data_IF_397084703604
#
_entry.id   IF_397084703604
#
_cell.length_a   1.000
_cell.length_b   1.000
_cell.length_c   1.000
_cell.angle_alpha   90.00
_cell.angle_beta   90.00
_cell.angle_gamma   90.00
#
_symmetry.space_group_name_H-M   'P 1'
#
loop_
_entity.id
_entity.type
_entity.pdbx_description
1 polymer ?
#
# COMPACT_ATOMS: atom_id res chain seq x y z
N UNK A 1 -31.77 38.21 0.75
CA UNK A 1 -31.44 37.30 0.96
C UNK A 1 -31.25 36.49 2.54
N UNK A 2 -31.98 35.54 2.53
CA UNK A 2 -32.51 34.68 3.77
C UNK A 2 -31.23 33.75 4.42
N UNK A 3 -31.02 33.27 5.13
CA UNK A 3 -29.79 32.24 5.83
C UNK A 3 -29.88 31.45 4.91
N UNK A 4 -30.55 30.30 4.36
CA UNK A 4 -30.75 30.09 3.47
C UNK A 4 -30.35 30.05 2.00
N UNK A 5 -30.67 30.61 1.21
CA UNK A 5 -30.33 31.55 0.17
C UNK A 5 -28.88 31.94 -0.06
N UNK A 6 -28.23 32.24 1.22
CA UNK A 6 -27.02 32.81 1.22
C UNK A 6 -25.83 31.02 1.36
N UNK A 7 -26.77 30.12 2.35
CA UNK A 7 -25.83 29.06 2.40
C UNK A 7 -25.85 27.75 1.11
N UNK A 8 -26.96 28.53 0.08
CA UNK A 8 -27.44 28.16 -1.09
C UNK A 8 -25.70 28.13 -1.83
N UNK A 9 -25.44 30.45 -1.86
CA UNK A 9 -24.87 30.25 -3.06
C UNK A 9 -23.58 30.26 -2.47
N UNK A 10 -23.03 30.15 -1.43
CA UNK A 10 -21.66 29.75 -0.83
C UNK A 10 -21.00 28.79 -0.83
N UNK A 11 -22.25 27.32 -1.37
CA UNK A 11 -22.08 25.90 -1.56
C UNK A 11 -21.95 26.21 -3.36
N UNK A 12 -22.94 26.52 -4.10
CA UNK A 12 -22.62 26.67 -5.45
C UNK A 12 -21.27 27.17 -5.77
N UNK A 13 -20.92 28.48 -5.26
CA UNK A 13 -19.15 29.06 -5.64
C UNK A 13 -18.60 28.53 -4.95
N UNK A 14 -18.35 27.56 -3.98
CA UNK A 14 -17.26 26.61 -3.64
C UNK A 14 -17.51 25.49 -4.73
N UNK A 15 -18.11 24.91 -5.33
CA UNK A 15 -18.64 23.85 -6.57
C UNK A 15 -18.13 24.34 -7.68
N UNK A 16 -18.48 25.42 -7.90
CA UNK A 16 -17.51 26.12 -9.10
C UNK A 16 -16.34 26.49 -9.20
N UNK A 17 -15.40 27.28 -7.62
CA UNK A 17 -14.68 26.71 -8.11
C UNK A 17 -13.64 25.84 -7.80
N UNK A 18 -14.18 24.54 -7.41
CA UNK A 18 -13.61 23.00 -7.24
C UNK A 18 -13.61 22.61 -8.46
N UNK A 19 -14.60 23.07 -9.34
CA UNK A 19 -14.75 22.45 -11.14
C UNK A 19 -14.19 22.86 -11.84
N UNK A 20 -13.91 24.44 -11.30
CA UNK A 20 -12.60 25.24 -11.80
C UNK A 20 -11.36 24.52 -11.91
N UNK A 21 -10.79 25.03 -10.33
CA UNK A 21 -9.51 23.97 -9.90
C UNK A 21 -8.97 22.55 -10.60
N UNK A 22 -10.27 21.68 -10.70
CA UNK A 22 -10.47 20.33 -11.18
C UNK A 22 -10.38 20.34 -12.63
N UNK A 23 -10.69 21.45 -13.63
CA UNK A 23 -10.29 21.59 -14.97
C UNK A 23 -9.00 22.26 -15.31
N UNK A 24 -9.07 22.83 -14.81
CA UNK A 24 -7.23 23.46 -15.10
C UNK A 24 -5.67 22.48 -14.58
N UNK A 25 -6.20 21.83 -13.44
CA UNK A 25 -5.46 20.71 -12.99
C UNK A 25 -5.56 19.54 -14.04
N UNK A 26 -6.50 19.36 -14.24
CA UNK A 26 -6.95 18.03 -15.78
C UNK A 26 -6.43 18.16 -16.58
N UNK A 27 -6.35 19.85 -17.22
CA UNK A 27 -5.96 20.29 -18.61
C UNK A 27 -4.25 20.08 -18.84
N UNK A 28 -3.15 19.94 -17.71
CA UNK A 28 -2.17 19.41 -17.49
C UNK A 28 -1.85 17.97 -18.01
N UNK A 29 -2.69 17.35 -17.75
CA UNK A 29 -2.61 15.96 -17.74
C UNK A 29 -2.40 14.68 -19.04
N UNK A 30 -1.66 15.39 -20.18
CA UNK A 30 -1.95 15.25 -21.67
C UNK A 30 -0.94 14.37 -21.62
N UNK A 31 -0.92 13.53 -23.28
CA UNK A 31 -0.33 12.58 -23.67
C UNK A 31 1.39 13.38 -23.81
N UNK A 32 1.07 14.73 -24.07
CA UNK A 32 2.40 15.39 -24.60
C UNK A 32 2.95 15.75 -23.36
N UNK A 33 2.42 16.08 -22.05
CA UNK A 33 2.92 16.48 -20.86
C UNK A 33 4.04 15.29 -20.17
N UNK A 34 3.17 13.99 -20.51
CA UNK A 34 3.68 12.72 -19.89
C UNK A 34 4.91 12.03 -20.97
N UNK A 35 5.12 12.36 -22.28
CA UNK A 35 5.90 12.50 -23.27
C UNK A 35 7.10 12.93 -23.30
N UNK A 36 7.03 14.71 -22.46
CA UNK A 36 7.93 15.65 -22.90
C UNK A 36 9.30 14.59 -22.25
N UNK A 37 10.19 15.37 -23.08
CA UNK A 37 11.68 14.72 -22.44
C UNK A 37 12.37 14.89 -21.47
N UNK A 38 11.96 15.75 -20.42
CA UNK A 38 12.51 15.98 -18.69
C UNK A 38 11.30 15.21 -18.48
N UNK A 39 10.23 14.73 -18.68
CA UNK A 39 9.06 14.09 -17.48
C UNK A 39 10.11 12.70 -17.74
N UNK A 40 9.62 12.61 -18.98
CA UNK A 40 10.56 10.88 -19.13
C UNK A 40 12.16 10.76 -18.37
N UNK A 41 13.13 11.79 -18.45
CA UNK A 41 14.08 11.80 -18.48
C UNK A 41 14.01 11.63 -16.30
N UNK A 42 13.12 12.24 -16.32
CA UNK A 42 12.99 12.59 -14.52
C UNK A 42 12.46 11.11 -14.19
N UNK A 43 11.43 10.47 -14.94
CA UNK A 43 10.60 9.35 -14.81
C UNK A 43 12.07 7.91 -15.03
N UNK A 44 13.12 8.14 -15.76
CA UNK A 44 13.92 7.03 -15.67
C UNK A 44 14.88 7.13 -14.24
N UNK A 45 15.59 8.48 -14.36
CA UNK A 45 15.55 8.54 -12.87
C UNK A 45 15.38 7.76 -11.52
N UNK A 46 13.78 8.01 -11.49
CA UNK A 46 12.93 7.77 -10.64
C UNK A 46 12.92 6.17 -10.06
N UNK A 47 12.52 5.85 -11.82
CA UNK A 47 12.41 4.53 -11.42
C UNK A 47 13.70 3.61 -11.62
N UNK A 48 15.04 4.22 -11.78
CA UNK A 48 15.94 3.39 -11.40
C UNK A 48 16.23 3.36 -9.73
N UNK A 49 15.62 4.08 -8.70
CA UNK A 49 16.22 4.16 -7.46
C UNK A 49 15.83 3.19 -6.63
N UNK A 50 16.71 2.13 -6.00
CA UNK A 50 16.76 0.94 -5.46
C UNK A 50 16.73 -0.24 -6.09
N UNK A 51 17.03 0.27 -7.44
CA UNK A 51 17.07 -1.09 -8.43
C UNK A 51 18.33 -1.19 -9.53
N UNK A 52 18.73 -0.32 -9.41
CA UNK A 52 20.50 0.31 -9.98
C UNK A 52 21.41 -1.61 -10.06
N UNK A 53 21.31 -2.19 -9.22
CA UNK A 53 22.07 -3.46 -8.93
C UNK A 53 21.56 -4.70 -10.19
N UNK A 54 20.89 -3.79 -10.73
CA UNK A 54 19.92 -5.04 -12.27
C UNK A 54 20.51 -4.53 -13.37
N UNK A 55 21.30 -5.50 -13.82
CA UNK A 55 21.73 -5.39 -15.25
C UNK A 55 21.14 -4.34 -16.25
N UNK A 56 19.99 -5.04 -16.47
CA UNK A 56 19.00 -4.20 -17.05
C UNK A 56 18.53 -2.61 -16.85
N UNK A 57 18.33 -2.55 -15.34
CA UNK A 57 18.21 -0.79 -15.21
C UNK A 57 19.58 -0.45 -15.67
N UNK A 58 20.76 -0.67 -15.39
CA UNK A 58 22.34 -0.08 -15.74
C UNK A 58 21.94 -0.20 -17.29
N UNK A 59 21.82 -1.46 -18.20
CA UNK A 59 21.89 -1.13 -19.53
C UNK A 59 20.61 0.04 -19.77
N UNK A 60 19.97 0.17 -19.41
CA UNK A 60 18.76 1.44 -20.02
C UNK A 60 19.33 2.96 -19.38
N UNK A 61 19.81 2.87 -18.47
CA UNK A 61 19.96 4.14 -18.12
C UNK A 61 21.92 4.65 -18.32
N UNK A 62 22.73 3.72 -18.63
CA UNK A 62 23.70 4.05 -19.51
C UNK A 62 23.54 4.75 -21.10
N UNK A 63 22.14 4.82 -21.50
CA UNK A 63 22.23 5.33 -22.45
C UNK A 63 20.19 6.15 -22.40
N UNK A 64 19.90 6.61 -21.10
CA UNK A 64 18.69 6.95 -20.60
C UNK A 64 18.34 7.71 -21.26
N UNK A 65 18.68 9.10 -22.14
CA UNK A 65 18.12 10.09 -23.43
C UNK A 65 17.95 9.53 -24.19
N UNK A 66 18.86 8.80 -25.14
CA UNK A 66 18.52 8.25 -26.02
C UNK A 66 17.14 7.08 -26.03
N UNK A 67 17.39 7.01 -24.97
CA UNK A 67 15.72 5.46 -24.79
C UNK A 67 14.82 6.84 -24.30
N UNK A 68 15.13 7.49 -23.86
CA UNK A 68 13.72 8.78 -23.26
C UNK A 68 13.06 9.46 -24.70
N UNK A 69 14.32 9.91 -25.81
CA UNK A 69 13.32 10.23 -27.14
C UNK A 69 12.67 9.00 -27.47
N UNK A 70 13.20 7.75 -27.74
CA UNK A 70 12.83 6.44 -28.23
C UNK A 70 11.21 6.23 -27.76
N UNK A 71 11.26 6.29 -26.73
CA UNK A 71 9.79 6.08 -25.63
C UNK A 71 9.00 7.33 -26.19
N UNK A 72 9.68 8.78 -26.31
CA UNK A 72 9.11 10.20 -26.49
C UNK A 72 8.41 9.23 -27.98
N UNK A 73 9.20 9.14 -28.96
CA UNK A 73 8.35 8.90 -30.40
C UNK A 73 7.57 7.69 -30.23
N UNK A 74 7.51 6.78 -29.62
CA UNK A 74 6.76 5.69 -29.51
C UNK A 74 5.40 5.61 -29.08
N UNK A 75 5.38 6.72 -27.67
CA UNK A 75 4.27 7.40 -27.37
C UNK A 75 3.56 8.33 -28.13
N UNK A 76 4.08 9.10 -28.97
CA UNK A 76 3.25 10.20 -29.70
C UNK A 76 3.08 9.19 -31.26
N UNK A 77 3.54 8.53 -31.87
CA UNK A 77 3.18 7.79 -32.78
C UNK A 77 2.40 6.51 -32.50
N UNK A 78 1.69 6.04 -31.17
CA UNK A 78 0.58 5.39 -30.95
C UNK A 78 1.15 3.75 -30.62
N UNK A 79 2.37 3.89 -30.42
CA UNK A 79 2.90 2.42 -30.52
C UNK A 79 2.95 1.98 -29.27
N UNK A 80 2.78 0.38 -29.75
CA UNK A 80 2.34 -0.16 -27.95
C UNK A 80 3.75 -0.45 -27.42
N UNK A 81 3.97 -0.20 -26.17
CA UNK A 81 4.46 -0.02 -25.03
C UNK A 81 5.13 -1.37 -24.45
N UNK A 82 3.51 -2.37 -24.87
CA UNK A 82 3.55 -3.02 -23.52
C UNK A 82 4.82 -4.21 -24.20
N UNK A 83 5.67 -4.58 -23.33
CA UNK A 83 6.53 -5.31 -23.22
C UNK A 83 6.64 -6.61 -23.02
N UNK A 84 5.38 -7.24 -22.36
CA UNK A 84 5.27 -8.36 -21.36
C UNK A 84 5.53 -8.14 -20.16
N UNK A 85 5.24 -9.59 -19.69
CA UNK A 85 5.62 -9.36 -17.86
C UNK A 85 6.69 -10.44 -17.51
N UNK A 86 7.58 -10.18 -16.94
CA UNK A 86 8.61 -10.86 -16.13
C UNK A 86 7.59 -11.52 -14.89
N UNK A 87 7.15 -12.43 -14.62
CA UNK A 87 6.39 -13.34 -14.07
C UNK A 87 7.60 -14.30 -13.02
N UNK A 88 6.76 -14.28 -11.65
CA UNK A 88 7.69 -14.97 -10.82
C UNK A 88 7.03 -14.49 -8.89
N UNK A 89 6.60 -15.89 -8.70
CA UNK A 89 6.22 -15.88 -7.21
C UNK A 89 7.28 -15.55 -6.21
N UNK A 90 6.18 -15.20 -5.41
CA UNK A 90 7.14 -14.33 -4.27
C UNK A 90 6.01 -14.75 -2.72
N UNK A 91 6.76 -15.42 -1.72
CA UNK A 91 6.09 -15.51 -0.89
C UNK A 91 6.52 -14.66 0.78
N UNK A 92 5.58 -13.76 0.43
CA UNK A 92 5.22 -12.91 1.53
C UNK A 92 4.28 -12.64 2.81
N UNK A 93 4.96 -13.44 3.72
CA UNK A 93 4.70 -13.71 5.22
C UNK A 93 3.04 -14.31 5.11
N UNK A 94 4.13 -15.59 4.64
CA UNK A 94 3.08 -17.12 4.28
C UNK A 94 2.07 -16.87 3.29
N UNK A 95 1.80 -15.95 2.53
CA UNK A 95 0.96 -15.68 1.04
C UNK A 95 1.39 -15.74 -0.02
N UNK A 96 1.20 -16.61 -0.65
CA UNK A 96 2.11 -16.59 -2.41
C UNK A 96 1.57 -15.44 -3.17
N UNK A 97 2.26 -14.88 -3.80
CA UNK A 97 1.87 -12.99 -4.24
C UNK A 97 2.25 -13.88 -5.93
N UNK A 98 1.73 -13.35 -6.64
CA UNK A 98 1.86 -13.51 -7.99
C UNK A 98 2.20 -12.48 -8.69
N UNK A 99 3.66 -12.23 -9.03
CA UNK A 99 4.30 -10.64 -9.39
C UNK A 99 3.81 -10.56 -10.97
N UNK A 100 3.89 -9.61 -11.93
CA UNK A 100 3.79 -9.25 -12.89
C UNK A 100 4.90 -8.15 -12.78
N UNK A 101 5.68 -7.97 -12.86
CA UNK A 101 6.97 -7.22 -13.28
C UNK A 101 6.81 -6.83 -14.38
N UNK A 102 6.91 -5.04 -14.95
CA UNK A 102 6.97 -4.95 -16.42
C UNK A 102 8.55 -4.73 -16.48
N UNK A 103 8.63 -4.75 -17.39
CA UNK A 103 10.12 -4.16 -18.36
C UNK A 103 10.53 -2.81 -18.16
N UNK A 104 11.76 -2.58 -17.78
CA UNK A 104 12.34 -1.44 -17.19
C UNK A 104 11.71 -0.05 -18.16
N UNK A 105 12.22 -0.27 -19.82
CA UNK A 105 11.85 0.75 -20.38
C UNK A 105 10.22 1.11 -20.42
N UNK A 106 9.31 0.17 -20.35
CA UNK A 106 7.61 0.38 -19.97
C UNK A 106 7.50 1.14 -18.34
N UNK A 107 8.41 0.43 -17.31
CA UNK A 107 8.17 1.13 -15.90
C UNK A 107 8.92 2.44 -16.34
N UNK A 108 9.57 3.25 -16.90
CA UNK A 108 9.33 4.60 -17.30
C UNK A 108 8.79 5.06 -17.81
N UNK A 109 7.77 4.40 -18.96
CA UNK A 109 6.70 5.33 -19.12
C UNK A 109 5.91 5.25 -18.53
N UNK A 110 5.91 4.26 -17.54
CA UNK A 110 4.46 3.95 -16.73
C UNK A 110 4.68 4.85 -15.58
N UNK A 111 5.83 5.09 -15.12
CA UNK A 111 6.22 6.07 -13.78
C UNK A 111 5.62 7.55 -14.29
N UNK A 112 6.35 7.91 -15.74
CA UNK A 112 5.85 9.16 -16.01
C UNK A 112 3.82 9.40 -16.36
N UNK A 113 3.35 8.54 -16.81
CA UNK A 113 2.45 8.35 -16.82
C UNK A 113 1.29 8.83 -15.52
N UNK A 114 1.97 8.15 -14.37
CA UNK A 114 1.62 7.91 -13.00
C UNK A 114 1.87 9.53 -12.58
N UNK A 115 3.01 10.23 -12.72
CA UNK A 115 3.28 11.38 -12.30
C UNK A 115 2.42 12.86 -12.95
N UNK A 116 2.43 12.49 -13.99
CA UNK A 116 2.32 13.24 -15.11
C UNK A 116 0.45 13.50 -15.57
N UNK A 117 0.02 12.30 -15.20
CA UNK A 117 -1.40 12.19 -15.52
C UNK A 117 -2.40 11.45 -14.16
N UNK A 118 -2.37 10.36 -14.20
CA UNK A 118 -2.54 9.70 -13.20
C UNK A 118 -2.80 10.59 -11.64
N UNK A 119 -1.59 10.59 -10.91
CA UNK A 119 -1.88 11.43 -9.87
C UNK A 119 -1.93 12.61 -9.54
N UNK A 120 -2.14 13.41 -10.64
CA UNK A 120 -2.95 14.61 -10.69
C UNK A 120 -4.17 14.83 -10.72
N UNK A 121 -4.62 13.68 -11.42
CA UNK A 121 -6.00 13.73 -11.89
C UNK A 121 -6.77 13.21 -10.79
N UNK A 122 -6.52 11.84 -10.40
CA UNK A 122 -7.21 10.95 -9.55
C UNK A 122 -6.81 11.16 -7.91
N UNK A 123 -5.45 11.78 -7.31
CA UNK A 123 -5.45 11.89 -6.00
C UNK A 123 -6.40 12.80 -5.43
N UNK A 124 -6.43 14.08 -5.99
CA UNK A 124 -7.65 14.79 -5.40
C UNK A 124 -8.61 14.68 -5.51
N UNK A 125 -9.55 13.84 -5.94
CA UNK A 125 -10.74 13.02 -5.43
C UNK A 125 -10.81 12.51 -4.86
N UNK A 126 -9.62 12.16 -3.91
CA UNK A 126 -9.65 11.01 -2.73
C UNK A 126 -10.15 11.44 -1.58
N UNK A 127 -10.90 10.77 -0.40
CA UNK A 127 -10.89 11.36 0.73
C UNK A 127 -9.50 11.54 1.96
N UNK A 128 -9.61 12.42 2.60
CA UNK A 128 -8.74 12.72 3.21
C UNK A 128 -8.18 11.30 4.17
N UNK A 129 -9.70 10.60 4.46
CA UNK A 129 -9.27 9.57 4.98
C UNK A 129 -9.15 8.12 4.41
N UNK A 130 -8.81 8.39 3.17
CA UNK A 130 -7.51 7.32 2.20
C UNK A 130 -6.11 7.65 2.72
N UNK A 131 -5.68 6.59 3.26
CA UNK A 131 -4.11 6.41 3.84
C UNK A 131 -3.09 5.70 2.80
N UNK A 132 -3.48 5.35 2.00
CA UNK A 132 -2.54 4.21 1.28
C UNK A 132 -2.41 4.67 0.08
N UNK A 133 -0.61 4.73 -0.40
CA UNK A 133 -0.62 5.05 -2.24
C UNK A 133 -0.40 6.62 -2.27
N UNK A 134 -0.14 7.60 -1.15
CA UNK A 134 -0.34 9.00 -1.46
C UNK A 134 0.88 9.24 -0.66
N UNK A 135 1.65 10.45 -1.77
CA UNK A 135 2.76 11.39 -1.10
C UNK A 135 2.17 11.65 -0.17
N UNK A 136 3.08 11.20 1.21
CA UNK A 136 2.89 11.55 2.53
C UNK A 136 1.84 11.20 3.32
N UNK A 137 1.40 10.06 3.08
CA UNK A 137 0.42 9.08 3.29
C UNK A 137 0.96 7.51 3.46
N UNK A 138 0.65 7.13 4.76
CA UNK A 138 1.09 5.67 5.03
C UNK A 138 0.45 4.75 5.83
N UNK A 139 0.85 3.88 6.30
CA UNK A 139 0.64 3.22 7.38
C UNK A 139 0.57 4.27 8.92
N UNK A 140 2.23 4.99 9.01
CA UNK A 140 1.95 5.21 9.79
C UNK A 140 0.74 7.27 10.26
N UNK A 141 0.29 7.57 9.43
CA UNK A 141 -0.39 8.62 8.72
C UNK A 141 -1.76 7.57 9.33
N UNK A 142 -2.09 6.47 8.88
CA UNK A 142 -3.18 5.63 9.10
C UNK A 142 -3.49 5.39 10.11
N UNK A 143 -2.20 5.28 11.09
CA UNK A 143 -2.25 4.66 12.60
C UNK A 143 -2.18 6.11 13.06
N UNK A 144 -1.96 6.93 12.64
CA UNK A 144 -2.08 8.84 13.37
C UNK A 144 -3.52 9.03 13.41
N UNK A 145 -4.19 8.92 12.09
CA UNK A 145 -5.90 8.93 12.18
C UNK A 145 -6.28 7.83 12.96
N UNK A 146 -6.04 7.26 12.96
CA UNK A 146 -6.75 6.18 13.81
C UNK A 146 -7.00 6.35 15.27
N UNK A 147 -5.67 6.82 15.82
CA UNK A 147 -5.36 7.07 17.16
C UNK A 147 -6.51 8.69 17.71
N UNK A 148 -6.69 9.41 16.28
CA UNK A 148 -7.21 10.54 17.02
C UNK A 148 -8.97 10.09 16.62
N UNK A 149 -9.44 9.47 15.58
CA UNK A 149 -10.59 8.84 15.94
C UNK A 149 -10.94 8.29 17.24
N UNK A 150 -9.93 7.26 17.85
CA UNK A 150 -10.04 6.46 18.61
C UNK A 150 -10.25 7.92 20.17
N UNK A 151 -9.21 8.69 20.55
CA UNK A 151 -9.57 10.11 20.98
C UNK A 151 -10.70 10.70 21.01
N UNK A 152 -11.06 10.93 19.52
CA UNK A 152 -12.36 11.62 19.79
C UNK A 152 -13.67 11.03 19.91
N UNK A 153 -13.42 9.58 19.53
CA UNK A 153 -14.63 8.92 20.17
C UNK A 153 -14.70 8.68 22.02
N UNK A 154 -13.22 8.68 22.25
CA UNK A 154 -13.74 8.34 24.04
C UNK A 154 -14.02 9.39 25.01
N UNK A 155 -13.50 11.09 23.88
CA UNK A 155 -13.70 12.24 24.74
C UNK A 155 -15.13 12.15 24.95
N UNK A 156 -16.01 11.39 23.53
CA UNK A 156 -17.67 11.73 23.33
C UNK A 156 -18.68 10.73 24.54
N UNK A 157 -17.73 9.46 24.31
CA UNK A 157 -18.61 8.71 24.72
C UNK A 157 -17.78 7.38 25.79
N UNK A 158 -16.30 8.14 26.03
CA UNK A 158 -15.96 6.66 27.08
C UNK A 158 -15.22 5.81 26.19
N UNK A 159 -15.18 4.38 27.01
CA UNK A 159 -14.89 2.85 26.83
C UNK A 159 -15.88 2.53 25.51
N UNK A 160 -17.06 2.92 26.21
CA UNK A 160 -17.89 1.99 25.41
C UNK A 160 -18.20 2.50 23.85
N UNK A 161 -18.40 1.56 23.00
CA UNK A 161 -18.57 1.78 21.44
C UNK A 161 -17.97 0.72 20.72
N UNK A 162 -17.75 0.67 19.27
CA UNK A 162 -17.97 -0.35 18.39
C UNK A 162 -16.95 0.59 17.21
N UNK A 163 -16.07 -0.75 16.81
CA UNK A 163 -15.21 -0.27 15.63
C UNK A 163 -15.45 -1.57 14.71
N UNK A 164 -16.25 -1.32 13.38
CA UNK A 164 -16.37 -1.84 12.35
C UNK A 164 -15.29 -2.46 11.75
N UNK A 165 -14.41 -3.09 11.01
CA UNK A 165 -13.57 -3.27 10.40
C UNK A 165 -14.04 -4.03 9.54
N UNK A 166 -13.77 -3.77 8.33
CA UNK A 166 -13.33 -4.54 6.61
C UNK A 166 -12.21 -5.14 5.87
N UNK A 167 -12.24 -5.60 5.14
CA UNK A 167 -11.16 -6.10 4.40
C UNK A 167 -11.90 -6.78 2.80
N UNK A 168 -11.42 -6.48 1.45
CA UNK A 168 -11.70 -6.55 0.56
C UNK A 168 -11.18 -7.90 0.48
N UNK A 169 -11.70 -9.00 -0.38
CA UNK A 169 -11.37 -10.49 -0.42
C UNK A 169 -10.65 -10.11 -2.29
N UNK A 170 -9.46 -10.70 -1.61
CA UNK A 170 -8.30 -10.98 -2.77
C UNK A 170 -8.70 -9.78 -3.33
N UNK A 171 -8.89 -8.73 -3.05
CA UNK A 171 -9.08 -7.34 -3.84
C UNK A 171 -8.23 -7.69 -5.07
N UNK A 172 -7.01 -7.44 -5.43
CA UNK A 172 -5.92 -6.99 -6.56
C UNK A 172 -6.66 -7.54 -7.83
N UNK A 173 -6.26 -9.26 -6.84
CA UNK A 173 -7.19 -10.45 -8.58
C UNK A 173 -8.66 -10.06 -8.79
N UNK A 174 -8.95 -9.74 -8.34
CA UNK A 174 -10.44 -9.76 -8.34
C UNK A 174 -10.83 -8.40 -8.75
N UNK A 175 -10.44 -7.30 -9.35
CA UNK A 175 -11.02 -6.37 -9.87
C UNK A 175 -10.97 -6.23 -11.24
N UNK A 176 -12.83 -5.86 -11.33
CA UNK A 176 -13.20 -6.00 -12.28
C UNK A 176 -12.73 -4.37 -13.26
N UNK A 177 -12.56 -4.81 -14.88
CA UNK A 177 -11.71 -3.90 -15.33
C UNK A 177 -12.87 -2.55 -15.39
N UNK A 178 -13.86 -2.89 -16.11
CA UNK A 178 -14.18 -1.95 -16.73
C UNK A 178 -15.07 -1.21 -15.84
N UNK A 179 -15.58 -0.64 -14.77
CA UNK A 179 -15.25 0.17 -13.61
C UNK A 179 -14.02 0.66 -13.52
N UNK A 180 -13.12 0.56 -13.48
CA UNK A 180 -11.97 0.91 -13.50
C UNK A 180 -11.34 1.73 -14.32
N UNK A 181 -11.61 1.21 -15.59
CA UNK A 181 -11.81 2.50 -17.13
C UNK A 181 -12.59 3.14 -17.21
N UNK A 182 -13.97 3.14 -16.54
CA UNK A 182 -14.87 4.01 -16.62
C UNK A 182 -14.44 5.76 -15.56
N UNK A 183 -13.86 4.94 -14.59
CA UNK A 183 -13.12 5.95 -13.53
C UNK A 183 -11.80 6.88 -13.88
N UNK A 184 -10.86 5.90 -14.85
CA UNK A 184 -10.15 6.44 -15.42
C UNK A 184 -10.35 7.62 -16.52
N UNK A 185 -11.14 6.99 -17.26
CA UNK A 185 -11.69 8.07 -18.63
C UNK A 185 -12.80 9.39 -18.17
N UNK A 186 -13.52 8.78 -16.43
CA UNK A 186 -14.07 10.30 -15.75
C UNK A 186 -13.61 11.28 -15.42
N UNK A 187 -11.82 11.00 -15.27
CA UNK A 187 -10.94 11.31 -14.36
C UNK A 187 -10.04 12.55 -15.40
N UNK A 188 -10.01 11.91 -16.50
CA UNK A 188 -9.04 12.41 -17.33
C UNK A 188 -9.29 13.29 -18.51
N UNK A 189 -8.97 14.06 -19.40
CA UNK A 189 -9.66 14.79 -20.69
C UNK A 189 -9.12 14.45 -21.96
N UNK A 190 -7.07 13.90 -21.81
CA UNK A 190 -6.98 13.37 -23.15
C UNK A 190 -7.47 12.02 -23.40
N UNK A 191 -8.02 11.65 -24.43
CA UNK A 191 -8.27 10.38 -25.06
C UNK A 191 -7.01 9.64 -25.38
N UNK A 192 -5.83 10.16 -25.54
CA UNK A 192 -4.68 9.09 -25.63
C UNK A 192 -4.03 8.28 -24.35
N UNK A 193 -4.16 9.57 -23.03
CA UNK A 193 -3.77 8.65 -21.67
C UNK A 193 -4.88 7.93 -21.70
N UNK A 194 -5.98 7.98 -21.74
CA UNK A 194 -7.31 7.18 -21.25
C UNK A 194 -6.42 6.04 -21.92
N UNK A 195 -6.96 5.94 -23.43
CA UNK A 195 -6.20 4.67 -24.21
C UNK A 195 -5.40 3.84 -23.91
N UNK A 196 -4.28 4.56 -23.04
CA UNK A 196 -2.91 4.20 -23.08
C UNK A 196 -3.26 3.40 -21.53
N UNK A 197 -3.89 3.93 -20.60
CA UNK A 197 -3.95 2.96 -19.41
C UNK A 197 -5.32 1.78 -19.47
N UNK A 198 -5.98 1.87 -20.40
CA UNK A 198 -7.14 0.74 -20.62
C UNK A 198 -6.11 0.22 -21.31
N UNK A 199 -5.13 0.02 -22.12
CA UNK A 199 -4.36 -0.77 -22.67
C UNK A 199 -3.18 -1.39 -21.79
N UNK A 200 -2.67 -0.89 -20.83
CA UNK A 200 -2.02 -1.57 -19.52
C UNK A 200 -2.49 -2.30 -18.48
N UNK A 201 -4.32 -1.64 -18.13
CA UNK A 201 -4.93 -2.73 -17.77
C UNK A 201 -5.60 -3.99 -17.92
N UNK A 202 -5.80 -4.20 -19.67
CA UNK A 202 -5.93 -4.93 -20.46
C UNK A 202 -4.74 -5.98 -20.11
N UNK A 203 -3.70 -5.47 -20.70
CA UNK A 203 -2.50 -5.94 -20.12
C UNK A 203 -2.45 -6.94 -19.53
N UNK A 204 -3.17 -7.18 -18.12
CA UNK A 204 -3.27 -7.82 -17.50
C UNK A 204 -4.21 -9.14 -17.20
N UNK A 205 -4.88 -8.94 -18.16
CA UNK A 205 -6.08 -10.57 -18.64
C UNK A 205 -7.32 -10.35 -18.19
N UNK A 206 -7.92 -10.73 -18.53
CA UNK A 206 -9.55 -10.33 -18.14
C UNK A 206 -9.86 -9.60 -16.84
N UNK A 207 -9.71 -10.17 -15.75
CA UNK A 207 -9.83 -9.49 -14.47
C UNK A 207 -8.50 -9.30 -13.50
N UNK A 208 -8.82 -8.38 -12.44
CA UNK A 208 -7.47 -7.87 -11.74
C UNK A 208 -6.44 -6.89 -12.14
N UNK A 209 -6.07 -6.56 -11.01
CA UNK A 209 -4.59 -5.61 -11.67
C UNK A 209 -3.81 -6.15 -11.49
N UNK A 210 -3.10 -6.46 -12.13
CA UNK A 210 -1.28 -7.43 -11.56
C UNK A 210 -0.88 -6.18 -10.58
N UNK A 211 -0.18 -7.24 -9.70
CA UNK A 211 0.88 -6.92 -9.24
C UNK A 211 2.09 -5.85 -9.40
N UNK A 212 2.80 -5.19 -9.60
CA UNK A 212 4.20 -4.73 -9.99
C UNK A 212 4.05 -3.11 -11.07
N UNK A 213 2.88 -3.05 -11.58
CA UNK A 213 2.41 -1.39 -11.88
C UNK A 213 2.24 -0.36 -11.32
N UNK A 214 2.80 0.89 -11.45
CA UNK A 214 2.36 1.67 -10.40
C UNK A 214 1.19 2.20 -10.76
N UNK A 215 0.59 2.49 -11.82
CA UNK A 215 -0.60 2.87 -12.42
C UNK A 215 -1.69 2.03 -11.97
N UNK A 216 -1.65 0.87 -11.98
CA UNK A 216 -2.70 -0.74 -11.40
C UNK A 216 -2.97 0.01 -10.21
N UNK A 217 -1.58 0.69 -9.30
CA UNK A 217 -1.54 0.47 -7.84
C UNK A 217 -2.69 1.85 -7.27
N UNK A 218 -2.26 2.92 -8.25
CA UNK A 218 -3.44 4.05 -8.06
C UNK A 218 -4.63 3.88 -8.82
N UNK A 219 -5.16 3.32 -9.84
CA UNK A 219 -6.62 2.80 -10.00
C UNK A 219 -6.65 1.91 -8.92
N UNK A 220 -6.11 1.09 -8.31
CA UNK A 220 -6.51 0.27 -7.32
C UNK A 220 -6.88 0.83 -6.18
N UNK A 221 -6.44 1.97 -5.61
CA UNK A 221 -6.28 2.91 -4.49
C UNK A 221 -8.05 3.55 -5.00
N UNK A 222 -7.78 4.28 -5.97
CA UNK A 222 -9.24 4.83 -6.60
C UNK A 222 -10.10 4.26 -7.11
N UNK A 223 -10.69 2.83 -6.90
CA UNK A 223 -11.13 2.31 -7.67
C UNK A 223 -12.45 2.18 -6.09
N UNK A 224 -12.27 2.19 -5.11
CA UNK A 224 -13.08 1.95 -3.98
C UNK A 224 -13.79 3.57 -3.37
N UNK A 225 -13.31 4.11 -4.25
CA UNK A 225 -13.76 5.92 -3.77
C UNK A 225 -15.02 6.37 -3.55
N UNK A 226 -16.00 5.76 -4.44
CA UNK A 226 -17.25 6.19 -4.63
C UNK A 226 -17.62 5.02 -3.03
N UNK A 227 -16.95 4.32 -2.68
CA UNK A 227 -17.54 3.93 -1.50
C UNK A 227 -17.12 4.66 -0.26
N UNK A 228 -16.05 5.20 -0.52
CA UNK A 228 -15.71 6.23 1.01
C UNK A 228 -16.01 7.65 1.16
N UNK A 229 -16.86 8.03 -0.89
CA UNK A 229 -18.13 8.99 -0.44
C UNK A 229 -19.29 9.05 0.11
N UNK A 230 -19.75 7.66 -0.35
CA UNK A 230 -20.77 6.98 0.24
C UNK A 230 -20.82 7.02 1.66
N UNK A 231 -19.69 5.88 2.28
CA UNK A 231 -19.45 6.12 3.35
C UNK A 231 -19.66 7.65 4.32
N UNK A 232 -18.78 8.47 4.16
CA UNK A 232 -18.57 9.70 4.22
C UNK A 232 -19.81 10.51 4.10
N UNK A 233 -20.39 10.54 3.44
CA UNK A 233 -21.28 12.06 2.86
C UNK A 233 -22.55 11.68 3.10
N UNK A 234 -23.65 10.25 3.40
CA UNK A 234 -24.67 9.40 2.90
C UNK A 234 -24.71 8.38 4.25
N UNK A 235 -23.80 7.17 4.64
CA UNK A 235 -23.93 7.07 6.25
C UNK A 235 -23.50 7.53 7.68
N UNK A 236 -22.14 8.67 7.18
CA UNK A 236 -22.10 9.50 8.00
C UNK A 236 -21.45 8.83 9.58
N UNK A 237 -20.42 7.70 9.82
CA UNK A 237 -20.26 7.13 10.78
C UNK A 237 -19.37 8.28 11.16
N UNK A 238 -18.71 8.03 13.28
CA UNK A 238 -18.36 9.35 13.48
C UNK A 238 -16.94 9.10 13.04
N UNK A 239 -16.58 8.08 12.62
CA UNK A 239 -15.15 8.22 12.07
C UNK A 239 -14.84 7.22 10.87
N UNK A 240 -13.91 7.06 9.69
CA UNK A 240 -14.11 6.50 8.81
C UNK A 240 -12.39 6.46 8.63
N UNK A 241 -11.85 5.51 8.38
CA UNK A 241 -10.41 5.27 7.89
C UNK A 241 -9.89 3.97 6.55
N UNK A 242 -9.63 4.38 5.32
CA UNK A 242 -9.26 3.54 4.88
C UNK A 242 -7.75 3.04 4.42
N UNK A 243 -7.00 1.87 4.37
CA UNK A 243 -6.41 1.92 3.80
C UNK A 243 -5.98 0.53 2.76
N UNK A 244 -5.63 0.62 1.44
CA UNK A 244 -5.89 -0.07 0.39
C UNK A 244 -7.28 -1.08 0.24
N UNK A 245 -7.05 -2.37 0.93
CA UNK A 245 -8.20 -2.88 0.93
C UNK A 245 -8.99 -3.16 2.55
N UNK A 246 -8.04 -2.58 3.46
CA UNK A 246 -8.61 -2.23 4.84
C UNK A 246 -9.04 -1.40 5.41
N UNK A 247 -11.00 -1.40 5.75
CA UNK A 247 -11.39 -0.25 6.29
C UNK A 247 -11.56 -0.17 7.57
N UNK A 248 -12.12 0.89 8.50
CA UNK A 248 -12.71 0.59 9.64
C UNK A 248 -14.24 1.75 9.72
N UNK A 249 -14.53 1.55 10.45
CA UNK A 249 -15.63 2.56 10.88
C UNK A 249 -15.73 2.48 12.40
N UNK A 250 -15.97 3.93 12.94
CA UNK A 250 -16.15 3.39 14.54
C UNK A 250 -17.86 4.46 15.01
N UNK A 251 -18.50 3.88 15.57
CA UNK A 251 -19.46 4.34 16.16
C UNK A 251 -20.09 3.54 17.50
N UNK A 252 -20.89 4.38 18.25
CA UNK A 252 -21.42 4.31 19.98
C UNK A 252 -22.10 2.73 19.59
N UNK A 253 -23.15 2.86 18.86
CA UNK A 253 -24.23 1.69 18.49
C UNK A 253 -23.89 0.99 17.23
N UNK A 254 -24.02 -0.17 18.11
CA UNK A 254 -23.49 -1.81 17.09
C UNK A 254 -24.44 -2.13 15.81
N UNK A 255 -25.66 -1.46 15.88
CA UNK A 255 -27.06 -1.83 15.29
C UNK A 255 -26.57 -1.05 14.37
N UNK A 256 -26.39 -0.07 14.47
CA UNK A 256 -25.79 1.08 12.97
C UNK A 256 -24.99 0.37 12.50
N UNK A 257 -23.60 0.24 12.96
CA UNK A 257 -22.40 -0.31 11.99
C UNK A 257 -22.93 -1.22 11.58
N UNK A 258 -23.64 -2.12 11.64
CA UNK A 258 -24.36 -3.56 10.96
C UNK A 258 -25.34 -3.23 9.94
N UNK A 259 -25.82 -2.28 10.30
CA UNK A 259 -26.70 -1.31 8.89
C UNK A 259 -26.11 -0.89 8.10
N UNK A 260 -24.60 0.01 8.40
CA UNK A 260 -23.53 0.40 7.31
C UNK A 260 -23.06 -0.74 6.52
N UNK A 261 -22.97 -1.95 7.76
CA UNK A 261 -21.91 -2.88 6.57
C UNK A 261 -22.89 -3.10 5.70
N UNK A 262 -24.12 -3.97 5.60
CA UNK A 262 -24.92 -4.29 4.68
C UNK A 262 -25.26 -3.11 4.01
N UNK A 263 -25.32 -1.99 3.75
CA UNK A 263 -25.26 -0.83 2.73
C UNK A 263 -23.89 -0.78 2.44
N UNK A 264 -22.82 -1.12 2.84
CA UNK A 264 -21.41 -1.14 2.31
C UNK A 264 -21.40 -2.20 1.25
N UNK A 265 -21.57 -3.45 1.45
CA UNK A 265 -21.58 -4.63 1.24
C UNK A 265 -22.17 -4.29 -0.34
N UNK A 266 -23.47 -3.91 -0.26
CA UNK A 266 -24.31 -3.42 -1.56
C UNK A 266 -23.78 -2.59 -2.22
N UNK A 267 -22.61 -1.74 -2.17
CA UNK A 267 -22.26 -0.38 -2.79
C UNK A 267 -20.80 -1.40 -3.09
N UNK A 268 -20.19 -1.96 -2.16
CA UNK A 268 -19.42 -3.10 -3.16
C UNK A 268 -19.31 -3.89 -4.26
N UNK A 269 -20.63 -4.61 -3.95
CA UNK A 269 -21.14 -5.37 -5.03
C UNK A 269 -21.28 -4.31 -6.49
N UNK A 270 -22.07 -3.24 -6.45
CA UNK A 270 -22.05 -2.54 -7.46
C UNK A 270 -20.69 -2.56 -8.59
N UNK A 271 -19.60 -2.23 -7.61
CA UNK A 271 -18.13 -2.70 -8.33
C UNK A 271 -17.43 -3.37 -8.76
N UNK A 272 -18.25 -4.68 -8.14
CA UNK A 272 -17.52 -6.03 -8.19
C UNK A 272 -16.48 -6.38 -7.24
N UNK A 273 -17.09 -5.58 -6.24
CA UNK A 273 -16.03 -5.31 -5.20
C UNK A 273 -16.49 -6.42 -3.97
N UNK A 274 -15.64 -7.70 -3.50
CA UNK A 274 -16.77 -8.32 -2.25
C UNK A 274 -15.91 -8.48 -1.23
N UNK A 275 -16.62 -8.38 0.00
CA UNK A 275 -15.88 -8.43 1.43
C UNK A 275 -15.69 -9.91 2.19
N UNK A 276 -14.50 -9.93 2.75
CA UNK A 276 -13.93 -10.74 2.84
C UNK A 276 -15.00 -11.45 4.46
N UNK A 277 -15.46 -12.10 4.46
CA UNK A 277 -16.30 -12.92 5.48
C UNK A 277 -15.43 -13.23 7.00
N UNK A 278 -14.31 -13.50 6.55
CA UNK A 278 -13.58 -14.18 8.05
C UNK A 278 -12.86 -12.77 8.37
N UNK A 279 -12.72 -11.44 7.76
CA UNK A 279 -12.08 -10.45 8.35
C UNK A 279 -12.70 -9.42 8.69
N UNK A 280 -14.19 -9.38 8.24
CA UNK A 280 -15.26 -8.30 8.61
C UNK A 280 -15.72 -8.19 9.28
N UNK A 281 -15.79 -7.48 10.68
CA UNK A 281 -16.47 -7.68 11.70
C UNK A 281 -16.17 -6.50 12.79
N UNK A 282 -17.71 -6.17 13.33
CA UNK A 282 -17.83 -5.39 14.19
C UNK A 282 -17.44 -5.73 15.94
N UNK A 283 -16.51 -5.48 16.13
CA UNK A 283 -15.75 -5.19 17.75
C UNK A 283 -16.25 -4.70 18.37
N UNK A 284 -16.56 -4.59 20.52
CA UNK A 284 -16.32 -3.42 21.04
C UNK A 284 -15.15 -3.24 21.25
N UNK A 285 -15.11 -1.84 21.32
CA UNK A 285 -13.63 -1.11 21.60
C UNK A 285 -12.95 -1.56 22.74
N UNK A 286 -13.97 -2.06 24.17
CA UNK A 286 -13.43 -2.28 25.37
C UNK A 286 -12.80 -3.96 24.98
N UNK A 287 -12.74 -4.49 24.10
CA UNK A 287 -12.11 -5.92 23.89
C UNK A 287 -10.51 -5.52 22.85
N UNK A 288 -10.44 -4.37 22.17
CA UNK A 288 -9.55 -3.72 21.57
C UNK A 288 -9.35 -5.25 20.21
N UNK A 289 -9.00 -4.27 19.03
CA UNK A 289 -9.04 -5.08 18.08
C UNK A 289 -7.40 -5.09 17.24
N UNK A 290 -7.26 -5.66 16.40
CA UNK A 290 -6.42 -5.41 15.50
C UNK A 290 -6.55 -5.10 14.00
N UNK A 291 -5.68 -3.80 13.78
CA UNK A 291 -5.47 -3.09 12.09
C UNK A 291 -3.97 -3.25 11.77
N UNK A 292 -3.99 -3.25 10.14
CA UNK A 292 -2.69 -3.17 9.68
C UNK A 292 -1.72 -3.66 10.21
N UNK A 293 -1.74 -5.11 11.16
CA UNK A 293 -0.96 -5.78 11.81
C UNK A 293 -0.59 -5.09 13.11
N UNK A 294 -1.22 -4.75 13.78
CA UNK A 294 -1.05 -3.84 15.22
C UNK A 294 -2.07 -4.44 15.99
N UNK A 295 -1.84 -4.54 17.44
CA UNK A 295 -2.50 -4.58 18.32
C UNK A 295 -3.33 -3.34 19.31
N UNK A 296 -4.86 -2.78 19.31
CA UNK A 296 -4.77 -1.54 19.54
C UNK A 296 -5.98 -1.58 20.65
N UNK A 297 -5.92 -0.98 21.52
CA UNK A 297 -6.89 -1.00 22.30
C UNK A 297 -6.65 -0.12 23.78
N UNK A 298 -7.54 0.50 23.98
CA UNK A 298 -8.15 1.70 25.33
C UNK A 298 -7.36 0.77 26.94
N UNK A 299 -6.40 1.82 27.23
CA UNK A 299 -6.46 1.75 28.99
C UNK A 299 -7.45 1.76 29.68
N UNK A 300 -7.58 1.59 30.80
CA UNK A 300 -8.46 2.12 31.48
C UNK A 300 -8.89 3.70 31.87
N UNK A 301 -7.74 4.30 31.84
CA UNK A 301 -7.56 5.94 31.50
C UNK A 301 -7.82 6.36 30.16
N UNK A 302 -8.50 5.40 29.29
CA UNK A 302 -8.49 6.27 27.46
C UNK A 302 -6.92 6.50 27.23
N UNK A 303 -6.07 5.86 27.76
CA UNK A 303 -4.68 5.77 26.82
C UNK A 303 -4.52 5.07 25.38
N UNK A 304 -4.94 5.51 24.38
CA UNK A 304 -4.66 4.20 23.35
C UNK A 304 -2.94 3.57 23.28
N UNK A 305 -3.15 2.51 23.25
CA UNK A 305 -1.97 1.35 23.28
C UNK A 305 -1.66 1.02 21.66
N UNK A 306 -0.79 0.86 21.01
CA UNK A 306 -0.44 0.19 19.61
C UNK A 306 0.59 -0.34 19.81
N UNK A 307 0.54 -1.61 19.90
CA UNK A 307 1.70 -3.04 19.72
C UNK A 307 1.43 -4.11 18.40
N UNK A 308 2.87 -3.86 18.56
CA UNK A 308 2.87 -5.16 17.93
C UNK A 308 2.33 -6.24 17.58
N UNK A 309 1.40 -7.02 16.26
CA UNK A 309 1.18 -8.57 16.77
C UNK A 309 1.86 -9.39 17.07
N UNK A 310 1.79 -10.04 18.02
CA UNK A 310 2.52 -11.43 18.27
C UNK A 310 3.12 -12.04 17.25
N UNK A 311 2.17 -12.69 16.50
CA UNK A 311 2.86 -13.12 14.99
C UNK A 311 3.85 -12.47 14.53
N UNK A 312 3.95 -10.94 14.21
CA UNK A 312 4.85 -10.02 13.56
C UNK A 312 6.48 -10.26 14.82
N UNK A 313 6.63 -10.37 16.06
CA UNK A 313 7.25 -10.82 17.15
C UNK A 313 7.64 -12.12 16.26
N UNK A 314 7.20 -13.35 17.02
CA UNK A 314 7.67 -14.29 16.83
C UNK A 314 8.29 -14.61 15.52
N UNK A 315 8.23 -13.91 13.95
CA UNK A 315 8.58 -14.24 12.93
C UNK A 315 10.05 -13.45 12.98
N UNK A 316 10.04 -12.30 13.84
CA UNK A 316 11.23 -12.01 13.94
C UNK A 316 12.36 -12.66 14.41
N UNK A 317 11.76 -12.90 15.69
CA UNK A 317 12.56 -14.19 16.39
C UNK A 317 13.12 -15.64 15.65
N UNK A 318 12.65 -16.07 14.95
CA UNK A 318 12.35 -17.04 13.79
C UNK A 318 13.72 -16.27 13.12
N UNK A 319 13.28 -14.94 12.35
CA UNK A 319 14.04 -14.48 11.11
C UNK A 319 15.44 -14.30 12.25
N UNK A 320 15.61 -13.91 13.37
CA UNK A 320 17.05 -13.75 13.73
C UNK A 320 17.65 -15.01 14.24
N UNK A 321 17.02 -16.32 14.44
CA UNK A 321 17.91 -17.54 14.59
C UNK A 321 18.22 -18.24 12.86
N UNK A 322 17.40 -17.66 12.35
CA UNK A 322 18.32 -17.81 10.67
C UNK A 322 19.21 -18.27 10.49
N UNK A 323 19.25 -16.27 10.53
CA UNK A 323 20.29 -15.06 10.09
C UNK A 323 21.67 -16.18 11.01
N UNK A 324 21.76 -16.26 12.31
CA UNK A 324 22.81 -16.86 13.15
C UNK A 324 23.32 -18.11 12.91
N UNK A 325 22.08 -19.13 11.99
CA UNK A 325 22.97 -19.75 11.78
C UNK A 325 23.44 -19.78 9.70
N UNK A 326 22.78 -18.40 9.19
CA UNK A 326 23.57 -18.28 7.81
C UNK A 326 24.85 -17.33 8.05
N UNK A 327 24.74 -16.76 9.02
CA UNK A 327 26.10 -16.32 9.66
C UNK A 327 27.08 -17.45 9.36
N UNK A 328 26.88 -18.21 10.65
CA UNK A 328 27.69 -19.70 10.86
C UNK A 328 28.09 -20.50 9.83
N UNK A 329 27.47 -20.21 9.08
CA UNK A 329 27.22 -20.94 7.15
C UNK A 329 28.15 -19.82 6.32
N UNK A 330 28.43 -18.75 6.69
CA UNK A 330 29.28 -17.62 5.66
C UNK A 330 28.51 -17.67 5.15
N UNK A 331 27.32 -17.39 4.77
CA UNK A 331 26.15 -17.06 3.31
C UNK A 331 26.22 -15.48 4.27
N UNK A 332 25.92 -15.18 5.48
CA UNK A 332 25.89 -13.93 6.05
C UNK A 332 26.81 -13.16 6.62
N UNK A 333 26.83 -12.00 6.57
CA UNK A 333 27.95 -10.83 7.65
C UNK A 333 26.60 -10.86 8.69
N UNK A 334 27.79 -10.47 9.80
CA UNK A 334 27.43 -9.78 10.94
C UNK A 334 26.66 -8.02 10.69
N UNK A 335 27.37 -7.29 9.87
CA UNK A 335 26.82 -6.14 9.43
C UNK A 335 25.31 -6.23 8.48
N UNK A 336 25.07 -7.37 7.80
CA UNK A 336 24.46 -7.51 7.02
C UNK A 336 22.93 -7.95 8.40
N UNK A 337 23.48 -8.60 8.92
CA UNK A 337 22.12 -8.94 10.35
C UNK A 337 22.27 -7.90 11.39
N UNK A 338 22.75 -7.41 11.40
CA UNK A 338 23.15 -6.01 12.02
C UNK A 338 21.94 -4.26 11.57
N UNK A 339 22.00 -4.31 10.63
CA UNK A 339 21.66 -3.66 9.45
C UNK A 339 20.16 -4.09 9.28
N UNK A 340 19.55 -5.09 9.30
CA UNK A 340 18.37 -5.69 9.16
C UNK A 340 17.58 -5.68 10.74
N UNK A 341 18.20 -5.87 11.48
CA UNK A 341 17.66 -5.61 12.95
C UNK A 341 17.68 -4.33 12.99
N UNK A 342 18.68 -2.95 13.26
CA UNK A 342 18.28 -1.93 13.63
C UNK A 342 16.72 -1.38 12.61
N UNK A 343 16.74 -2.22 11.50
CA UNK A 343 15.66 -1.54 10.61
C UNK A 343 14.32 -1.95 11.37
N UNK A 344 14.52 -3.27 11.94
CA UNK A 344 12.95 -3.89 12.52
C UNK A 344 12.93 -3.00 14.02
N UNK A 345 14.01 -3.03 14.74
CA UNK A 345 13.82 -2.10 15.89
C UNK A 345 13.47 -0.41 15.70
N UNK A 346 13.81 0.42 14.54
CA UNK A 346 13.42 1.01 13.86
C UNK A 346 12.02 1.26 13.71
N UNK A 347 11.34 0.40 13.61
CA UNK A 347 9.66 0.13 13.17
C UNK A 347 9.06 0.14 14.38
N UNK A 348 9.74 -0.42 15.35
CA UNK A 348 8.89 -0.86 16.92
C UNK A 348 9.26 0.54 17.69
N UNK A 349 10.27 1.44 17.73
CA UNK A 349 10.28 3.04 17.98
C UNK A 349 8.82 3.30 18.15
N UNK A 350 8.58 3.65 17.26
CA UNK A 350 6.91 4.13 16.88
C UNK A 350 5.37 3.38 17.53
N UNK A 351 5.58 2.57 18.33
CA UNK A 351 4.75 1.76 19.11
C UNK A 351 5.13 1.20 20.72
N UNK A 352 4.23 1.14 20.82
CA UNK A 352 4.26 0.54 22.51
C UNK A 352 5.02 -1.04 22.70
N UNK A 353 5.78 -0.90 22.40
CA UNK A 353 6.35 -2.01 22.27
C UNK A 353 8.02 -2.72 22.75
N UNK A 354 8.29 -1.87 24.09
CA UNK A 354 9.57 -1.87 24.61
C UNK A 354 9.91 -3.20 25.59
N UNK A 355 9.04 -4.03 25.94
CA UNK A 355 9.27 -5.51 26.53
C UNK A 355 9.63 -5.92 25.17
N UNK A 356 8.66 -6.20 24.11
CA UNK A 356 9.29 -6.48 23.09
C UNK A 356 10.61 -6.59 22.28
N UNK A 357 10.94 -5.30 22.43
CA UNK A 357 12.31 -4.95 22.24
C UNK A 357 13.39 -5.27 23.07
N UNK A 358 12.84 -4.98 24.03
CA UNK A 358 14.09 -5.66 25.31
C UNK A 358 14.12 -7.19 25.28
N UNK A 359 13.11 -7.85 25.09
CA UNK A 359 13.59 -9.07 24.68
C UNK A 359 13.97 -9.98 23.53
N UNK A 360 13.90 -9.00 22.63
CA UNK A 360 14.99 -9.28 21.24
C UNK A 360 16.09 -8.66 21.14
N UNK A 361 16.53 -7.66 21.76
CA UNK A 361 17.78 -7.48 22.60
C UNK A 361 18.78 -8.26 22.84
N UNK A 362 17.82 -9.02 24.36
CA UNK A 362 18.26 -9.79 24.44
C UNK A 362 18.92 -11.33 23.92
N UNK A 363 17.60 -11.35 23.16
CA UNK A 363 17.92 -12.59 22.20
C UNK A 363 19.15 -12.15 21.03
N UNK A 364 19.20 -10.95 20.46
CA UNK A 364 19.83 -10.54 19.74
C UNK A 364 21.27 -10.59 19.96
N UNK A 365 21.70 -10.45 21.60
CA UNK A 365 22.88 -10.36 22.01
C UNK A 365 23.52 -11.70 22.67
N UNK A 366 22.40 -12.43 22.81
CA UNK A 366 22.73 -14.35 23.01
C UNK A 366 23.34 -14.98 21.45
N UNK A 367 22.70 -14.31 20.76
CA UNK A 367 23.17 -14.96 19.39
C UNK A 367 24.35 -14.36 18.88
N UNK A 368 24.74 -12.89 18.37
CA UNK A 368 25.37 -11.92 17.87
C UNK A 368 26.29 -11.55 19.09
N UNK A 369 26.61 -11.51 20.32
CA UNK A 369 27.21 -10.83 21.07
C UNK A 369 27.12 -9.60 20.78
N UNK A 370 27.57 -8.28 21.68
CA UNK A 370 27.40 -6.77 21.98
C UNK A 370 27.43 -6.07 21.03
N UNK A 371 26.92 -5.34 19.74
CA UNK A 371 27.03 -4.50 18.40
C UNK A 371 28.29 -3.74 19.00
N UNK A 372 28.90 -3.11 19.72
CA UNK A 372 30.13 -2.32 19.82
C UNK A 372 31.40 -3.19 20.55
N UNK A 373 31.70 -3.69 19.60
CA UNK A 373 33.25 -3.75 19.88
C UNK A 373 33.55 -5.76 20.12
N UNK A 374 34.40 -6.49 18.80
CA UNK A 374 34.78 -7.20 19.21
C UNK A 374 34.79 -8.25 18.00
N UNK A 375 35.30 -9.31 18.00
CA UNK A 375 34.55 -10.33 16.94
C UNK A 375 34.06 -11.27 17.76
N UNK A 376 32.50 -11.60 17.60
CA UNK A 376 31.88 -12.41 17.99
C UNK A 376 32.29 -14.05 17.80
N UNK A 377 32.71 -14.80 18.69
CA UNK A 377 32.63 -16.14 18.52
C UNK A 377 31.54 -16.85 18.87
N UNK A 378 31.01 -17.56 17.77
CA UNK A 378 30.11 -17.97 17.87
C UNK A 378 30.08 -19.19 18.99
N UNK A 379 29.21 -19.43 19.57
CA UNK A 379 28.79 -19.75 20.92
C UNK A 379 28.26 -21.25 20.36
N UNK A 380 29.20 -22.55 19.94
CA UNK A 380 28.93 -23.81 19.29
C UNK A 380 27.60 -24.60 20.18
N UNK A 381 27.28 -24.68 21.19
CA UNK A 381 26.63 -25.63 21.87
C UNK A 381 25.13 -25.54 21.56
N UNK A 382 24.64 -24.86 20.64
CA UNK A 382 23.38 -25.31 20.06
C UNK A 382 22.76 -26.16 18.71
N UNK A 383 23.64 -27.43 19.54
CA UNK A 383 23.66 -28.81 18.90
C UNK A 383 22.58 -29.92 19.98
N UNK A 384 21.36 -30.23 19.76
CA UNK A 384 20.44 -30.84 19.84
C UNK A 384 19.20 -30.65 19.97
N UNK A 385 18.33 -29.94 18.89
CA UNK A 385 16.45 -30.68 19.39
C UNK A 385 16.27 -30.63 17.98
N UNK A 386 16.13 -32.29 17.41
CA UNK A 386 15.08 -32.31 16.20
C UNK A 386 15.40 -32.06 14.94
N UNK A 387 16.41 -32.78 14.11
CA UNK A 387 15.80 -33.44 12.56
C UNK A 387 14.48 -33.32 12.50
N UNK A 388 14.01 -32.26 11.31
CA UNK A 388 13.03 -32.58 10.37
C UNK A 388 12.83 -32.47 9.00
N UNK A 389 13.30 -33.35 8.35
CA UNK A 389 13.26 -33.34 6.74
C UNK A 389 12.40 -32.31 6.37
N UNK A 390 13.31 -31.64 5.62
CA UNK A 390 12.03 -30.84 4.78
C UNK A 390 12.97 -31.09 2.91
N UNK A 391 12.59 -31.49 2.05
CA UNK A 391 13.12 -31.62 0.69
C UNK A 391 12.77 -30.35 0.16
N UNK A 392 13.62 -29.64 -0.42
CA UNK A 392 14.07 -28.48 -1.71
C UNK A 392 15.16 -28.85 -2.60
N UNK A 393 14.63 -29.15 -4.02
CA UNK A 393 15.48 -29.45 -4.66
C UNK A 393 16.44 -28.51 -5.41
N UNK A 394 17.55 -28.68 -5.60
CA UNK A 394 18.45 -27.95 -6.32
C UNK A 394 18.60 -27.58 -7.86
N UNK A 395 17.51 -26.43 -8.02
CA UNK A 395 17.59 -25.93 -9.72
C UNK A 395 19.11 -25.62 -9.98
N UNK A 396 19.84 -26.42 -10.98
CA UNK A 396 20.66 -25.99 -11.36
C UNK A 396 20.59 -25.14 -12.34
N UNK A 397 21.16 -23.89 -13.00
CA UNK A 397 20.90 -23.29 -14.21
C UNK A 397 22.37 -23.81 -14.86
N UNK A 398 21.72 -23.82 -15.97
CA UNK A 398 22.84 -23.60 -17.45
C UNK A 398 21.99 -22.00 -18.33
N UNK A 399 22.54 -21.34 -18.44
CA UNK A 399 22.24 -19.73 -19.27
C UNK A 399 22.48 -20.21 -20.64
N UNK A 400 22.00 -20.00 -21.87
CA UNK A 400 22.55 -19.34 -22.73
C UNK A 400 21.72 -17.75 -22.54
#
# INVERSE_FOLDING_TARGET
MNSEQRRAARRKRREEKRAQAKAERVKACTLDTMADLNSLCKASKQAARGVMWKSSTQRYMRSYLRNAVLSRRDLLEGRDICRGFIRFDLWERGKLRHISAVHFPERVVQKSLSQNALVPAIVPTLIAANSANIKGRGTDYALKLLKRHLADHWRRHGREGYILLGDFSDYFARIAHQPVKDQVASALLDPRVVALEHRLIDAQGDVGLGLGSEPNQICAVAHPNRIDHYVTEMLRPESYGRYMDDFYLIHESKDYLQVCLLLIERKCAELGIELNPRKTRVVKLTRGFTWLKKRIFYTETGRIVVKPCRDSITRERRKLKKMARMVADGIMTPEQVEQSYQSWRGGMKRLDAHRSVRAMDALYRSLFGNPAGGVAQCNPNLEATRMGTCPYPSNGRSDP
#
